data_IF_274236787057
#
_entry.id   IF_274236787057
#
_cell.length_a   1.000
_cell.length_b   1.000
_cell.length_c   1.000
_cell.angle_alpha   90.00
_cell.angle_beta   90.00
_cell.angle_gamma   90.00
#
_symmetry.space_group_name_H-M   'P 1'
#
loop_
_entity.id
_entity.type
_entity.pdbx_description
1 polymer ?
#
# COMPACT_ATOMS: atom_id res chain seq x y z
N UNK A 1 -3.76 -31.49 1.71
CA UNK A 1 -4.92 -30.11 1.68
C UNK A 1 -4.62 -29.90 -0.11
N UNK A 2 -5.88 -29.33 -0.12
CA UNK A 2 -6.31 -28.73 -1.63
C UNK A 2 -5.32 -27.91 -1.95
N UNK A 3 -4.25 -27.58 -2.75
CA UNK A 3 -2.61 -26.81 -2.91
C UNK A 3 -3.16 -25.51 -3.74
N UNK A 4 -4.50 -25.44 -4.06
CA UNK A 4 -5.22 -24.34 -4.79
C UNK A 4 -5.60 -22.99 -3.51
N UNK A 5 -6.41 -24.22 -2.50
CA UNK A 5 -6.56 -22.36 -1.77
C UNK A 5 -5.40 -21.53 -0.75
N UNK A 6 -4.07 -22.39 -1.08
CA UNK A 6 -3.20 -21.90 -0.81
C UNK A 6 -2.92 -20.48 -1.28
N UNK A 7 -2.84 -20.16 -2.33
CA UNK A 7 -2.30 -19.07 -3.31
C UNK A 7 -3.62 -18.04 -2.64
N UNK A 8 -4.90 -18.03 -2.35
CA UNK A 8 -6.13 -17.12 -1.90
C UNK A 8 -5.47 -16.87 -0.13
N UNK A 9 -5.02 -17.68 0.50
CA UNK A 9 -4.58 -17.63 1.97
C UNK A 9 -3.09 -16.78 1.91
N UNK A 10 -2.29 -16.81 1.07
CA UNK A 10 -0.78 -15.87 0.91
C UNK A 10 -1.37 -14.82 0.45
N UNK A 11 -2.47 -15.01 -0.97
CA UNK A 11 -2.38 -13.42 -1.35
C UNK A 11 -3.32 -12.71 -0.46
N UNK A 12 -4.58 -13.22 0.51
CA UNK A 12 -4.84 -12.39 1.69
C UNK A 12 -4.26 -12.14 2.70
N UNK A 13 -3.37 -12.87 3.46
CA UNK A 13 -2.16 -12.61 4.22
C UNK A 13 -1.45 -11.36 4.04
N UNK A 14 -1.02 -11.22 2.58
CA UNK A 14 0.06 -10.32 2.35
C UNK A 14 -0.92 -8.91 2.24
N UNK A 15 -2.48 -9.20 1.74
CA UNK A 15 -3.07 -7.76 1.34
C UNK A 15 -3.43 -7.31 2.82
N UNK A 16 -3.82 -8.17 3.37
CA UNK A 16 -3.98 -7.81 5.40
C UNK A 16 -2.47 -6.86 5.69
N UNK A 17 -1.53 -7.46 5.59
CA UNK A 17 -0.26 -6.91 5.69
C UNK A 17 0.23 -5.65 5.58
N UNK A 18 -0.06 -5.25 3.85
CA UNK A 18 -0.22 -4.31 3.19
C UNK A 18 -1.44 -3.20 3.47
N UNK A 19 -2.24 -3.45 3.94
CA UNK A 19 -3.45 -3.16 4.15
C UNK A 19 -3.29 -2.22 5.33
N UNK A 20 -3.10 -2.88 6.76
CA UNK A 20 -2.47 -2.52 7.90
C UNK A 20 -1.71 -1.26 7.87
N UNK A 21 -0.46 -1.43 7.35
CA UNK A 21 0.80 -0.78 6.94
C UNK A 21 -0.19 0.58 6.31
N UNK A 22 -0.55 0.62 5.85
CA UNK A 22 -0.71 1.74 4.79
C UNK A 22 -2.19 2.53 5.48
N UNK A 23 -2.95 1.55 6.21
CA UNK A 23 -3.69 2.48 7.16
C UNK A 23 -3.03 3.12 8.57
N UNK A 24 -1.90 2.38 8.87
CA UNK A 24 -0.65 3.11 9.81
C UNK A 24 0.16 4.49 9.32
N UNK A 25 0.03 4.22 8.17
CA UNK A 25 0.92 5.29 7.66
C UNK A 25 0.19 6.55 6.88
N UNK A 26 -0.93 6.35 6.93
CA UNK A 26 -2.05 7.71 6.84
C UNK A 26 -2.39 8.27 7.75
N UNK A 27 -2.31 7.33 8.70
CA UNK A 27 -3.00 8.29 10.39
C UNK A 27 -1.78 8.53 10.57
N UNK A 28 -0.64 8.13 10.33
CA UNK A 28 0.62 9.11 10.89
C UNK A 28 1.06 10.03 10.41
N UNK A 29 0.77 10.46 9.17
CA UNK A 29 0.76 11.49 8.09
C UNK A 29 -0.41 12.56 8.09
N UNK A 30 -1.68 12.13 8.23
CA UNK A 30 -2.38 13.00 8.50
C UNK A 30 -2.27 13.57 10.10
N UNK A 31 -1.68 12.87 11.20
CA UNK A 31 -1.11 13.44 12.08
C UNK A 31 -0.49 14.97 12.39
N UNK A 32 0.37 14.32 11.46
CA UNK A 32 1.78 15.13 11.76
C UNK A 32 1.09 16.40 10.83
N UNK A 33 0.26 16.22 9.82
CA UNK A 33 -0.07 18.06 8.79
C UNK A 33 -0.98 18.37 9.99
N UNK A 34 -1.89 17.63 11.12
CA UNK A 34 -3.01 18.28 11.82
C UNK A 34 -2.39 18.88 12.75
N UNK A 35 -1.20 18.69 13.06
CA UNK A 35 -0.04 19.18 14.17
C UNK A 35 0.92 20.46 13.74
N UNK A 36 0.72 20.27 12.09
CA UNK A 36 1.74 21.53 11.89
C UNK A 36 2.58 20.92 11.45
N UNK A 37 3.11 19.96 11.23
CA UNK A 37 4.22 19.39 11.19
C UNK A 37 4.48 19.11 9.84
N UNK A 38 4.74 19.59 8.82
CA UNK A 38 4.91 19.32 7.29
C UNK A 38 5.70 18.51 7.14
N UNK A 39 7.38 19.17 7.66
CA UNK A 39 8.33 18.57 7.88
C UNK A 39 8.57 16.70 8.27
N UNK A 40 8.18 16.75 9.17
CA UNK A 40 7.93 15.32 9.50
C UNK A 40 7.24 14.49 8.79
N UNK A 41 5.83 15.03 8.68
CA UNK A 41 5.34 14.32 7.54
C UNK A 41 5.70 13.66 5.96
N UNK A 42 6.90 14.64 5.63
CA UNK A 42 7.62 14.36 4.33
C UNK A 42 8.56 13.72 4.32
N UNK A 43 9.36 13.54 5.94
CA UNK A 43 10.23 12.92 6.59
C UNK A 43 10.24 11.75 6.84
N UNK A 44 8.41 11.11 7.17
CA UNK A 44 7.82 9.87 7.26
C UNK A 44 7.81 9.68 5.59
N UNK A 45 7.61 9.77 4.85
CA UNK A 45 7.39 8.97 3.78
C UNK A 45 8.94 9.08 2.77
N UNK A 46 9.10 10.10 2.67
CA UNK A 46 10.76 10.00 2.14
C UNK A 46 11.67 9.69 3.13
N UNK A 47 11.66 8.75 3.96
CA UNK A 47 13.06 8.64 5.09
C UNK A 47 14.38 8.32 4.62
N UNK A 48 14.59 8.23 3.11
CA UNK A 48 16.28 8.41 2.55
C UNK A 48 16.86 9.82 2.58
N UNK A 49 15.99 10.79 2.21
CA UNK A 49 15.94 12.02 2.16
C UNK A 49 17.04 12.51 3.62
N UNK A 50 18.05 13.44 3.95
CA UNK A 50 18.51 13.94 5.00
C UNK A 50 17.28 15.51 5.60
N UNK A 51 16.77 14.64 6.69
CA UNK A 51 15.71 16.26 7.20
C UNK A 51 16.31 17.40 6.95
N UNK A 52 17.46 17.87 7.22
CA UNK A 52 17.70 19.41 7.28
C UNK A 52 17.65 19.55 6.09
N UNK A 53 17.86 19.20 4.92
CA UNK A 53 17.51 19.47 3.35
C UNK A 53 16.07 19.67 3.23
N UNK A 54 15.00 19.29 3.98
CA UNK A 54 13.67 19.67 4.13
C UNK A 54 13.50 20.66 5.05
N UNK A 55 13.94 21.61 5.62
CA UNK A 55 13.99 22.60 6.71
C UNK A 55 13.24 23.96 5.59
N UNK A 56 12.53 23.75 5.16
CA UNK A 56 11.81 24.83 4.02
C UNK A 56 10.53 25.52 4.61
N UNK A 57 10.39 26.82 4.85
CA UNK A 57 8.99 27.20 5.52
C UNK A 57 7.97 26.77 4.16
N UNK A 58 7.52 25.09 4.15
CA UNK A 58 6.40 24.96 3.48
C UNK A 58 5.09 25.68 3.24
N UNK A 59 4.53 26.12 2.32
CA UNK A 59 3.15 26.93 2.49
C UNK A 59 2.47 25.68 2.98
N UNK A 60 1.75 26.27 3.63
CA UNK A 60 -0.21 25.43 3.99
C UNK A 60 -0.23 24.97 2.79
N UNK A 61 -0.12 24.88 1.99
CA UNK A 61 -0.97 24.31 0.61
C UNK A 61 -0.37 23.12 0.47
N UNK A 62 1.23 23.31 0.35
CA UNK A 62 1.98 21.79 0.62
C UNK A 62 1.46 20.57 1.71
N UNK A 63 1.12 21.27 2.72
CA UNK A 63 0.75 20.70 4.05
C UNK A 63 -0.46 19.89 3.70
N UNK A 64 -1.34 20.63 2.73
CA UNK A 64 -2.77 19.94 2.21
C UNK A 64 -2.25 18.79 1.47
N UNK A 65 -1.87 19.09 0.42
CA UNK A 65 -1.39 18.03 -0.57
C UNK A 65 -0.77 16.73 0.36
N UNK A 66 0.55 16.79 1.29
CA UNK A 66 0.95 15.78 1.85
C UNK A 66 -1.00 15.02 2.75
N UNK A 67 -1.26 15.87 3.67
CA UNK A 67 -2.84 15.51 4.08
C UNK A 67 -3.45 14.43 3.09
N UNK A 68 -3.52 15.29 1.87
CA UNK A 68 -4.48 14.13 0.47
C UNK A 68 -3.89 13.10 0.47
N UNK A 69 -2.60 13.26 0.37
CA UNK A 69 -2.17 11.99 0.10
C UNK A 69 -2.06 11.03 1.22
N UNK A 70 -1.97 10.84 2.75
CA UNK A 70 -1.75 10.32 4.20
C UNK A 70 -3.44 10.04 3.90
N UNK A 71 -4.30 10.50 3.65
CA UNK A 71 -6.20 10.37 3.61
C UNK A 71 -6.06 9.29 2.22
N UNK A 72 -5.45 9.44 0.99
CA UNK A 72 -5.17 8.23 0.22
C UNK A 72 -4.78 7.14 0.73
N UNK A 73 -3.64 7.24 1.59
CA UNK A 73 -3.13 5.88 1.86
C UNK A 73 -4.13 5.24 2.64
N UNK A 74 -4.53 5.93 3.61
CA UNK A 74 -5.56 5.71 4.35
C UNK A 74 -6.75 4.83 3.94
N UNK A 75 -7.35 5.66 2.90
CA UNK A 75 -8.77 4.66 2.16
C UNK A 75 -8.16 3.46 1.85
N UNK A 76 -6.85 4.05 1.00
CA UNK A 76 -6.71 2.25 -0.11
C UNK A 76 -6.09 1.24 1.16
N UNK A 77 -5.54 1.86 2.38
CA UNK A 77 -5.27 0.52 3.18
C UNK A 77 -6.05 -0.01 3.43
N UNK A 78 -7.54 0.90 4.19
CA UNK A 78 -8.96 0.19 4.62
C UNK A 78 -9.25 -0.67 3.55
N UNK A 79 -9.34 -0.07 2.08
CA UNK A 79 -10.33 -1.37 1.32
C UNK A 79 -9.67 -2.33 1.02
N UNK A 80 -8.12 -2.58 0.85
CA UNK A 80 -7.70 -3.60 0.87
C UNK A 80 -7.28 -4.63 1.85
N UNK A 81 -7.54 -4.14 3.20
CA UNK A 81 -7.76 -4.52 4.20
C UNK A 81 -8.64 -5.51 4.02
N UNK A 82 -10.17 -4.41 4.28
CA UNK A 82 -11.51 -5.22 3.58
C UNK A 82 -11.27 -6.35 3.05
N UNK A 83 -11.21 -5.96 1.68
CA UNK A 83 -11.00 -7.21 0.15
C UNK A 83 -10.10 -8.44 0.84
N UNK A 84 -8.85 -8.08 2.05
CA UNK A 84 -8.15 -9.78 2.32
C UNK A 84 -9.04 -10.83 3.05
N UNK A 85 -10.14 -10.28 3.72
CA UNK A 85 -10.97 -11.23 4.45
C UNK A 85 -11.84 -11.91 3.58
N UNK A 86 -12.41 -11.40 2.38
CA UNK A 86 -12.88 -12.29 1.37
C UNK A 86 -12.10 -12.87 0.47
N UNK A 87 -11.02 -11.91 -0.18
CA UNK A 87 -9.75 -13.18 -0.99
C UNK A 87 -9.72 -14.37 -0.09
N UNK A 88 -9.58 -14.52 1.30
CA UNK A 88 -9.55 -15.54 2.39
C UNK A 88 -10.08 -16.96 1.65
N UNK A 89 -11.72 -16.52 0.46
CA UNK A 89 -12.54 -17.52 0.79
C UNK A 89 -12.84 -17.41 -1.17
N UNK A 90 -11.64 -16.63 -1.93
CA UNK A 90 -11.34 -16.85 -3.25
C UNK A 90 -12.56 -15.67 -3.75
N UNK A 91 -12.99 -14.72 -3.16
CA UNK A 91 -13.97 -13.77 -3.54
C UNK A 91 -13.25 -12.99 -5.02
N UNK A 92 -13.62 -13.40 -6.13
CA UNK A 92 -13.38 -12.68 -7.08
C UNK A 92 -12.87 -11.09 -7.43
N UNK A 93 -14.23 -10.60 -7.22
CA UNK A 93 -14.43 -9.21 -7.07
C UNK A 93 -13.23 -8.60 -5.91
N UNK A 94 -13.33 -8.95 -4.74
CA UNK A 94 -12.02 -8.39 -3.98
C UNK A 94 -10.79 -9.04 -4.39
N UNK A 95 -10.71 -9.40 -4.62
CA UNK A 95 -9.15 -9.61 -5.71
C UNK A 95 -9.00 -8.68 -6.51
N UNK A 96 -10.02 -8.63 -7.74
CA UNK A 96 -9.73 -7.13 -8.40
C UNK A 96 -9.78 -6.10 -7.77
N UNK A 97 -10.40 -5.82 -6.90
CA UNK A 97 -10.80 -4.68 -6.33
C UNK A 97 -9.37 -4.27 -5.43
N UNK A 98 -9.02 -5.11 -4.58
CA UNK A 98 -7.43 -4.95 -3.67
C UNK A 98 -6.34 -4.99 -4.71
N UNK A 99 -6.23 -5.61 -6.13
CA UNK A 99 -5.05 -5.61 -7.06
C UNK A 99 -5.03 -4.02 -8.13
N UNK A 100 -6.32 -3.46 -8.13
CA UNK A 100 -6.83 -2.12 -8.38
C UNK A 100 -6.56 -1.36 -7.80
N UNK A 101 -7.00 -1.41 -6.54
CA UNK A 101 -6.38 -0.13 -5.95
C UNK A 101 -4.89 0.31 -4.93
N UNK A 102 -4.75 -1.37 -4.42
CA UNK A 102 -3.62 -1.45 -4.10
C UNK A 102 -2.04 -1.36 -4.85
N UNK A 103 -2.65 -2.17 -5.97
CA UNK A 103 -1.56 -2.91 -6.85
C UNK A 103 -1.39 -1.28 -7.49
N UNK A 104 -2.12 -0.66 -7.84
CA UNK A 104 -2.12 0.71 -8.64
C UNK A 104 -1.19 1.86 -8.06
N UNK A 105 -1.55 2.05 -6.64
CA UNK A 105 -1.02 2.63 -5.17
C UNK A 105 0.44 2.29 -5.34
N UNK A 106 1.09 1.40 -5.64
CA UNK A 106 2.45 0.77 -5.25
C UNK A 106 3.31 0.93 -6.67
N UNK A 107 2.63 1.12 -7.25
CA UNK A 107 2.87 1.62 -8.95
C UNK A 107 3.26 2.85 -8.98
N UNK A 108 2.51 4.00 -8.34
CA UNK A 108 2.60 5.11 -8.50
C UNK A 108 4.30 5.49 -7.35
N UNK A 109 3.88 4.55 -6.45
CA UNK A 109 4.76 4.51 -4.95
C UNK A 109 6.14 4.05 -5.55
N UNK A 110 6.20 3.06 -6.32
CA UNK A 110 7.53 2.44 -7.53
C UNK A 110 8.24 3.08 -7.88
N UNK A 111 7.27 3.89 -9.22
CA UNK A 111 7.72 5.02 -10.09
C UNK A 111 8.10 6.47 -9.26
N UNK A 112 7.70 6.86 -8.01
CA UNK A 112 8.23 8.47 -7.74
C UNK A 112 8.89 7.89 -6.31
N UNK A 113 8.87 7.28 -5.84
CA UNK A 113 9.68 7.12 -4.55
C UNK A 113 10.41 6.28 -4.52
N UNK A 114 10.45 5.08 -4.82
CA UNK A 114 11.57 3.38 -5.01
C UNK A 114 12.58 3.82 -6.10
N UNK A 115 12.14 4.20 -7.56
CA UNK A 115 13.07 4.97 -8.36
C UNK A 115 13.47 6.06 -8.50
N UNK A 116 13.05 6.94 -6.99
CA UNK A 116 13.57 7.98 -6.78
C UNK A 116 14.50 8.58 -6.07
N UNK A 117 14.72 7.26 -5.13
CA UNK A 117 15.70 6.91 -4.52
C UNK A 117 15.65 8.21 -3.47
N UNK A 118 14.13 7.69 -3.29
CA UNK A 118 13.40 8.95 -1.63
C UNK A 118 13.38 8.39 -0.33
N UNK A 119 13.55 6.98 -0.10
CA UNK A 119 13.13 5.84 0.61
C UNK A 119 13.75 4.87 0.57
N UNK A 120 13.84 4.61 2.04
CA UNK A 120 14.63 3.02 2.67
C UNK A 120 13.94 1.86 2.24
N UNK A 121 14.52 0.71 2.39
CA UNK A 121 13.97 -0.56 2.10
C UNK A 121 12.77 -0.94 3.32
N UNK A 122 12.87 -0.62 4.31
CA UNK A 122 11.59 -0.95 4.83
C UNK A 122 11.02 0.41 5.66
N UNK A 123 9.49 0.50 5.86
CA UNK A 123 8.43 -0.05 5.20
C UNK A 123 8.34 -0.11 4.01
N UNK A 124 9.08 1.30 3.11
CA UNK A 124 8.92 1.29 1.91
C UNK A 124 9.19 0.12 0.80
N UNK A 125 9.94 0.05 0.33
CA UNK A 125 10.30 -0.70 -0.74
C UNK A 125 9.89 -2.31 -0.96
N UNK A 126 10.23 -3.09 0.59
CA UNK A 126 9.14 -3.95 1.33
C UNK A 126 7.67 -3.90 0.75
N UNK A 127 7.37 -2.97 1.43
CA UNK A 127 5.63 -2.57 0.64
C UNK A 127 5.08 -2.93 -0.71
N UNK A 128 6.19 -2.42 -1.54
CA UNK A 128 5.99 -2.92 -3.26
C UNK A 128 6.19 -4.53 -3.41
N UNK A 129 6.87 -4.76 -2.73
CA UNK A 129 7.28 -6.58 -2.86
C UNK A 129 6.68 -6.90 -2.34
N UNK A 130 5.98 -6.58 -1.25
CA UNK A 130 4.53 -7.14 -0.49
C UNK A 130 3.24 -7.51 -1.24
N UNK A 131 3.22 -6.17 -1.76
CA UNK A 131 2.34 -5.79 -3.03
C UNK A 131 2.02 -6.87 -4.21
N UNK A 132 3.34 -6.84 -4.66
CA UNK A 132 3.78 -7.48 -5.70
C UNK A 132 3.51 -9.00 -6.22
N UNK A 133 3.81 -9.33 -4.42
CA UNK A 133 3.66 -11.36 -4.37
C UNK A 133 2.19 -11.09 -3.89
N UNK A 134 1.46 -9.96 -3.86
CA UNK A 134 0.01 -10.67 -3.23
C UNK A 134 -0.86 -10.31 -4.41
N UNK A 135 -0.25 -9.76 -5.77
CA UNK A 135 -0.97 -9.63 -7.07
C UNK A 135 -0.72 -11.54 -7.40
N UNK A 136 0.42 -11.32 -8.19
CA UNK A 136 1.03 -12.89 -8.15
C UNK A 136 0.37 -13.72 -7.77
N UNK A 137 0.18 -14.05 -6.32
CA UNK A 137 -0.46 -15.20 -5.46
C UNK A 137 -1.63 -15.17 -6.08
N UNK A 138 -2.55 -13.87 -6.19
CA UNK A 138 -3.87 -13.66 -6.48
C UNK A 138 -4.24 -14.12 -7.95
N UNK A 139 -3.37 -13.58 -8.75
CA UNK A 139 -3.42 -13.85 -10.43
C UNK A 139 -3.21 -15.77 -10.39
N UNK A 140 -2.39 -16.27 -9.90
CA UNK A 140 -2.19 -18.09 -10.11
C UNK A 140 -3.37 -18.47 -9.11
N UNK A 141 -4.03 -17.67 -8.25
CA UNK A 141 -4.99 -18.47 -7.36
C UNK A 141 -6.18 -18.38 -8.82
N UNK A 142 -6.31 -17.47 -9.19
CA UNK A 142 -7.46 -17.12 -10.14
C UNK A 142 -7.45 -17.95 -11.98
N UNK A 143 -6.36 -18.43 -11.77
CA UNK A 143 -5.73 -19.03 -13.24
C UNK A 143 -5.59 -20.80 -12.49
N UNK A 144 -5.81 -20.79 -11.98
CA UNK A 144 -6.29 -22.72 -11.07
C UNK A 144 -7.73 -22.75 -10.84
N UNK A 145 -8.36 -21.65 -10.37
CA UNK A 145 -9.76 -22.17 -10.25
C UNK A 145 -10.55 -22.41 -11.63
N UNK A 146 -10.16 -21.49 -13.01
CA UNK A 146 -10.54 -21.29 -14.29
C UNK A 146 -10.49 -22.94 -14.47
N UNK A 147 -9.40 -23.22 -14.27
CA UNK A 147 -9.28 -24.73 -15.53
C UNK A 147 -10.21 -25.80 -14.87
N UNK A 148 -10.92 -25.37 -13.65
CA UNK A 148 -11.85 -26.40 -13.45
C UNK A 148 -13.51 -26.06 -14.14
N UNK A 149 -13.83 -25.48 -14.38
CA UNK A 149 -14.93 -25.34 -14.52
C UNK A 149 -15.27 -25.85 -16.59
N UNK A 150 -14.31 -25.99 -17.00
CA UNK A 150 -14.25 -26.76 -18.14
C UNK A 150 -13.80 -27.88 -18.13
#
# INVERSE_FOLDING_TARGET
MNNKKIYFKVSSVLWLIWGFVHIMAGVITDYAILNGDIVGAVSGIADAIDPNSLKANYPNATGAIIGQHGFNLLWIGVTTFICSIFIWKGNKNAILLAILTGGLADVGYFLFMDLGGYVRFAPGTLMTIVSSLAIVSSLIGLSKNKQQNY
#
